data_IF_945459711000
#
_entry.id   IF_945459711000
#
_cell.length_a   1.000
_cell.length_b   1.000
_cell.length_c   1.000
_cell.angle_alpha   90.00
_cell.angle_beta   90.00
_cell.angle_gamma   90.00
#
_symmetry.space_group_name_H-M   'P 1'
#
loop_
_entity.id
_entity.type
_entity.pdbx_description
1 polymer ?
#
# COMPACT_ATOMS: atom_id res chain seq x y z
N UNK A 1 15.57 -0.06 -24.57
CA UNK A 1 15.22 -0.12 -22.85
C UNK A 1 14.12 -0.12 -22.83
N UNK A 2 12.93 -1.15 -22.59
CA UNK A 2 12.15 -1.38 -21.86
C UNK A 2 12.35 -1.38 -20.36
N UNK A 3 12.07 -0.29 -19.45
CA UNK A 3 12.57 -0.48 -17.89
C UNK A 3 11.77 -1.67 -17.41
N UNK A 4 12.60 -2.89 -16.65
CA UNK A 4 12.39 -3.89 -16.45
C UNK A 4 11.35 -3.34 -15.22
N UNK A 5 10.16 -3.42 -14.88
CA UNK A 5 8.86 -3.23 -13.68
C UNK A 5 9.76 -3.94 -12.41
N UNK A 6 9.28 -3.04 -11.24
CA UNK A 6 9.69 -3.62 -9.95
C UNK A 6 8.59 -4.80 -9.68
N UNK A 7 9.19 -5.58 -8.68
CA UNK A 7 8.38 -6.86 -7.83
C UNK A 7 8.37 -6.41 -7.00
N UNK A 8 7.02 -6.83 -6.14
CA UNK A 8 6.98 -6.76 -4.63
C UNK A 8 7.81 -7.22 -3.75
N UNK A 9 8.59 -8.46 -4.65
CA UNK A 9 10.09 -8.53 -3.51
C UNK A 9 10.97 -8.05 -3.64
N UNK A 10 11.57 -7.64 -4.86
CA UNK A 10 12.23 -6.38 -5.16
C UNK A 10 12.22 -5.22 -4.31
N UNK A 11 11.20 -5.01 -4.19
CA UNK A 11 10.94 -4.05 -3.19
C UNK A 11 10.93 -3.99 -1.74
N UNK A 12 10.44 -5.13 -1.15
CA UNK A 12 10.94 -5.49 -0.33
C UNK A 12 12.61 -5.81 0.24
N UNK A 13 13.43 -6.36 -0.76
CA UNK A 13 14.41 -6.58 -0.45
C UNK A 13 15.16 -4.97 -0.84
N UNK A 14 15.00 -4.27 -1.00
CA UNK A 14 15.51 -2.67 -1.16
C UNK A 14 14.89 -1.78 0.00
N UNK A 15 14.19 -2.13 0.65
CA UNK A 15 13.58 -1.31 1.67
C UNK A 15 14.07 -2.38 3.09
N UNK A 16 14.27 -3.20 2.91
CA UNK A 16 15.47 -4.17 4.13
C UNK A 16 16.49 -4.08 3.75
N UNK A 17 17.41 -4.06 2.62
CA UNK A 17 18.45 -3.28 2.41
C UNK A 17 18.78 -1.96 2.94
N UNK A 18 17.80 -0.88 2.21
CA UNK A 18 17.99 0.52 3.05
C UNK A 18 17.99 0.61 4.73
N UNK A 19 17.27 -0.37 5.11
CA UNK A 19 17.16 -0.61 7.04
C UNK A 19 18.37 -1.02 7.62
N UNK A 20 18.60 -1.71 7.22
CA UNK A 20 19.83 -2.79 8.22
C UNK A 20 21.33 -1.74 7.36
N UNK A 21 21.10 -0.95 7.13
CA UNK A 21 22.25 0.78 7.11
C UNK A 21 22.16 1.08 8.50
N UNK A 22 21.16 1.00 9.01
CA UNK A 22 21.63 2.17 10.27
C UNK A 22 21.28 0.67 11.58
N UNK A 23 22.12 1.31 12.97
CA UNK A 23 22.14 0.06 13.94
C UNK A 23 20.85 -0.17 14.80
N UNK A 24 19.69 0.52 14.73
CA UNK A 24 18.54 0.54 14.89
C UNK A 24 18.05 -0.51 14.30
N UNK A 25 17.82 -0.54 13.24
CA UNK A 25 17.02 -1.74 12.26
C UNK A 25 15.76 -1.38 12.47
N UNK A 26 14.69 -2.23 12.36
CA UNK A 26 13.58 -2.01 12.77
C UNK A 26 12.96 -1.88 13.88
N UNK A 27 11.96 -0.84 13.95
CA UNK A 27 11.27 -0.23 15.11
C UNK A 27 10.17 -1.44 15.47
N UNK A 28 9.81 -1.25 16.92
CA UNK A 28 8.80 -2.60 17.48
C UNK A 28 7.74 -2.25 16.28
N UNK A 29 6.74 -3.10 16.57
CA UNK A 29 5.23 -3.38 15.99
C UNK A 29 4.15 -2.54 16.47
N UNK A 30 4.32 -1.99 17.46
CA UNK A 30 3.25 -1.24 17.71
C UNK A 30 3.77 0.70 17.59
N UNK A 31 5.24 0.43 17.18
CA UNK A 31 5.77 2.05 16.67
C UNK A 31 5.53 1.98 15.17
N UNK A 32 5.76 0.78 14.96
CA UNK A 32 5.60 0.94 13.24
C UNK A 32 3.77 0.93 12.42
N UNK A 33 3.29 0.29 13.70
CA UNK A 33 1.43 0.50 13.34
C UNK A 33 1.16 2.04 13.91
N UNK A 34 2.04 3.08 14.83
CA UNK A 34 1.21 4.04 15.08
C UNK A 34 2.56 5.39 13.56
N UNK A 35 2.92 4.87 12.98
CA UNK A 35 4.00 5.68 11.83
C UNK A 35 3.01 4.97 10.61
N UNK A 36 2.59 3.90 10.59
CA UNK A 36 1.64 3.74 9.04
C UNK A 36 0.23 4.46 9.67
N UNK A 37 -0.84 4.52 11.00
CA UNK A 37 -1.53 5.76 11.00
C UNK A 37 -1.30 6.97 11.00
N UNK A 38 0.05 7.55 10.69
CA UNK A 38 0.54 8.87 11.19
C UNK A 38 0.19 9.14 9.37
N UNK A 39 0.89 8.11 8.83
CA UNK A 39 0.90 8.40 6.85
C UNK A 39 -0.51 8.28 6.82
N UNK A 40 -1.44 7.48 7.02
CA UNK A 40 -2.65 7.28 6.56
C UNK A 40 -3.71 8.74 6.64
N UNK A 41 -3.56 9.15 8.31
CA UNK A 41 -3.94 10.39 8.29
C UNK A 41 -3.16 11.68 7.03
N UNK A 42 -2.27 11.42 6.84
CA UNK A 42 -1.64 12.07 5.44
C UNK A 42 -1.96 12.62 4.37
N UNK A 43 -2.41 10.81 4.19
CA UNK A 43 -3.35 11.08 2.91
C UNK A 43 -4.47 10.72 3.25
N UNK A 44 -4.96 11.01 4.25
CA UNK A 44 -6.54 11.48 3.86
C UNK A 44 -7.01 12.53 4.63
N UNK A 45 -5.97 13.21 4.41
CA UNK A 45 -5.92 14.93 4.37
C UNK A 45 -5.83 15.45 3.02
N UNK A 46 -4.92 14.64 2.22
CA UNK A 46 -4.44 15.42 0.72
C UNK A 46 -6.01 14.62 0.05
N UNK A 47 -5.90 13.99 -0.09
CA UNK A 47 -7.62 13.15 -0.60
C UNK A 47 -8.93 14.18 -0.14
N UNK A 48 -8.87 14.61 1.15
CA UNK A 48 -9.77 15.53 1.35
C UNK A 48 -9.77 16.93 0.45
N UNK A 49 -8.59 17.33 0.48
CA UNK A 49 -7.79 18.57 -0.31
C UNK A 49 -8.30 18.44 -1.86
N UNK A 50 -7.91 17.24 -2.45
CA UNK A 50 -7.70 17.10 -3.60
C UNK A 50 -9.82 17.08 -4.01
N UNK A 51 -10.56 15.83 -3.56
CA UNK A 51 -11.48 15.73 -3.63
C UNK A 51 -12.90 15.60 -3.14
N UNK A 52 -12.36 16.64 -1.45
CA UNK A 52 -13.45 16.10 -0.58
C UNK A 52 -13.45 18.41 -0.71
N UNK A 53 -14.42 18.75 0.08
CA UNK A 53 -14.64 19.77 0.71
C UNK A 53 -14.07 20.83 0.85
N UNK A 54 -12.81 20.06 1.96
CA UNK A 54 -11.75 21.16 2.33
C UNK A 54 -10.95 21.81 1.42
N UNK A 55 -10.60 22.91 1.21
CA UNK A 55 -9.59 23.74 0.34
C UNK A 55 -8.70 23.60 1.16
N UNK A 56 -7.11 22.94 0.13
CA UNK A 56 -5.97 23.49 0.48
C UNK A 56 -5.95 24.73 0.94
N UNK A 57 -5.21 25.35 1.90
CA UNK A 57 -4.84 26.93 2.24
C UNK A 57 -3.37 26.99 1.65
N UNK A 58 -3.25 28.08 0.70
CA UNK A 58 -1.97 28.72 0.33
C UNK A 58 -0.90 28.40 0.88
N UNK A 59 -0.92 28.56 2.55
CA UNK A 59 0.62 28.25 3.10
C UNK A 59 0.71 26.83 3.76
N UNK A 60 0.21 25.82 2.84
CA UNK A 60 0.13 24.55 3.54
C UNK A 60 1.44 24.09 2.63
N UNK A 61 2.02 23.04 2.93
CA UNK A 61 3.25 22.64 2.40
C UNK A 61 2.79 22.02 1.03
N UNK A 62 3.89 22.17 0.23
CA UNK A 62 3.11 21.17 -1.23
C UNK A 62 3.19 19.71 -0.75
N UNK A 63 2.24 18.87 -1.82
CA UNK A 63 2.01 17.26 -0.89
C UNK A 63 1.03 16.78 -1.51
N UNK A 64 0.68 15.32 -2.25
CA UNK A 64 0.06 15.23 -3.27
C UNK A 64 -0.40 13.87 -2.90
N UNK A 65 -1.77 13.66 -2.87
CA UNK A 65 -2.41 12.25 -2.89
C UNK A 65 -1.25 10.79 -3.23
N UNK A 66 -0.12 11.27 -4.40
CA UNK A 66 0.07 10.50 -5.16
C UNK A 66 1.42 9.94 -3.94
N UNK A 67 2.17 11.14 -2.93
CA UNK A 67 2.88 11.21 -1.87
C UNK A 67 2.93 10.36 -0.94
N UNK A 68 1.56 10.46 -0.67
CA UNK A 68 0.79 9.85 0.52
C UNK A 68 0.36 8.82 0.28
N UNK A 69 0.18 8.08 -0.36
CA UNK A 69 -0.13 7.03 -1.13
C UNK A 69 1.02 6.29 -1.26
N UNK A 70 2.47 6.53 -1.63
CA UNK A 70 4.02 6.14 -1.49
C UNK A 70 4.24 6.04 -0.33
N UNK A 71 3.91 6.91 0.77
CA UNK A 71 4.60 7.09 2.35
C UNK A 71 3.81 5.57 3.15
N UNK A 72 2.60 5.40 2.49
CA UNK A 72 1.28 4.50 2.92
C UNK A 72 1.89 2.96 3.11
N UNK A 73 2.33 2.73 1.10
CA UNK A 73 3.26 1.64 0.98
C UNK A 73 4.84 1.31 1.42
N UNK A 74 5.14 2.16 1.11
CA UNK A 74 7.12 2.28 2.17
C UNK A 74 6.52 1.98 3.53
N UNK A 75 5.50 2.46 4.49
CA UNK A 75 5.25 2.32 5.85
C UNK A 75 4.74 0.76 6.03
N UNK A 76 3.91 0.08 5.06
CA UNK A 76 3.68 -1.01 4.98
C UNK A 76 4.41 -1.91 4.68
N UNK A 77 5.29 -1.75 4.07
CA UNK A 77 6.83 -2.89 3.36
C UNK A 77 7.45 -2.91 4.73
N UNK A 78 7.98 -1.97 5.00
CA UNK A 78 8.58 -1.27 6.40
C UNK A 78 8.28 -2.68 7.59
N UNK A 79 7.04 -2.45 7.86
CA UNK A 79 6.10 -3.53 8.91
C UNK A 79 6.54 -5.08 8.18
N UNK A 80 5.92 -5.13 6.88
CA UNK A 80 5.75 -6.66 6.09
C UNK A 80 7.47 -7.07 6.61
N UNK A 81 8.67 -6.35 6.49
CA UNK A 81 9.96 -7.07 6.62
C UNK A 81 10.47 -6.62 7.86
N UNK A 82 9.87 -6.42 8.41
CA UNK A 82 10.17 -6.32 10.55
C UNK A 82 9.17 -7.64 11.03
N UNK A 83 8.13 -7.98 10.55
CA UNK A 83 7.43 -9.36 11.03
C UNK A 83 7.16 -10.42 10.34
N UNK A 84 8.56 -10.22 9.02
CA UNK A 84 8.81 -11.41 8.55
C UNK A 84 7.90 -11.87 7.54
N UNK A 85 7.18 -11.07 6.77
CA UNK A 85 5.95 -10.88 6.26
C UNK A 85 6.23 -11.25 4.79
N UNK A 86 5.76 -11.57 3.74
CA UNK A 86 5.85 -12.08 2.04
C UNK A 86 4.65 -11.56 1.52
N UNK A 87 5.09 -10.20 1.25
CA UNK A 87 3.57 -9.24 0.36
C UNK A 87 2.86 -9.96 -0.70
N UNK A 88 3.90 -10.62 -1.09
CA UNK A 88 3.61 -11.26 -2.80
C UNK A 88 2.85 -12.23 -1.90
N UNK A 89 3.32 -13.44 -1.41
CA UNK A 89 2.19 -14.62 -0.98
C UNK A 89 1.10 -13.87 -0.44
N UNK A 90 1.05 -12.82 0.78
CA UNK A 90 -0.23 -12.05 1.07
C UNK A 90 -0.97 -11.90 -0.20
N UNK A 91 -0.29 -10.93 -0.89
CA UNK A 91 -1.18 -10.28 -2.12
C UNK A 91 -1.57 -11.52 -2.89
N UNK A 92 -1.03 -12.82 -3.23
CA UNK A 92 -1.68 -13.91 -3.89
C UNK A 92 -2.69 -14.32 -3.43
N UNK A 93 -2.68 -14.87 -1.97
CA UNK A 93 -3.61 -15.32 -1.16
C UNK A 93 -4.75 -14.55 -0.82
N UNK A 94 -4.98 -13.14 -0.96
CA UNK A 94 -5.83 -12.17 -0.97
C UNK A 94 -6.51 -12.00 -2.24
N UNK A 95 -5.97 -12.20 -3.39
CA UNK A 95 -7.15 -12.30 -4.71
C UNK A 95 -7.26 -13.33 -5.14
N UNK A 96 -7.07 -14.80 -4.71
CA UNK A 96 -7.85 -16.06 -4.37
C UNK A 96 -8.61 -15.95 -3.52
N UNK A 97 -8.46 -15.27 -2.48
CA UNK A 97 -9.80 -15.58 -1.94
C UNK A 97 -10.61 -14.38 -2.60
N UNK A 98 -10.49 -13.25 -3.24
CA UNK A 98 -11.35 -12.25 -3.77
C UNK A 98 -12.25 -12.59 -5.00
N UNK A 99 -10.98 -13.65 -5.73
CA UNK A 99 -11.53 -14.23 -7.16
C UNK A 99 -12.86 -15.34 -6.81
N UNK A 100 -12.71 -15.84 -5.64
CA UNK A 100 -13.39 -17.17 -5.00
C UNK A 100 -14.74 -16.45 -4.80
N UNK A 101 -14.88 -15.32 -3.46
CA UNK A 101 -15.73 -14.72 -3.32
C UNK A 101 -16.75 -14.17 -4.16
N UNK A 102 -15.94 -13.03 -4.70
CA UNK A 102 -16.05 -12.46 -5.09
C UNK A 102 -16.92 -12.25 -6.99
N UNK A 103 -16.54 -13.65 -7.36
CA UNK A 103 -16.47 -13.98 -8.89
C UNK A 103 -17.98 -13.50 -9.67
N UNK A 104 -18.65 -14.05 -9.07
CA UNK A 104 -19.95 -13.40 -9.40
C UNK A 104 -20.79 -12.46 -8.25
N UNK A 105 -20.31 -11.82 -7.64
CA UNK A 105 -21.14 -10.82 -6.32
C UNK A 105 -21.52 -9.65 -7.10
N UNK A 106 -20.32 -9.20 -8.50
CA UNK A 106 -20.65 -7.96 -8.86
C UNK A 106 -20.60 -8.20 -10.67
N UNK A 107 -21.36 -7.02 -11.19
CA UNK A 107 -21.64 -7.18 -12.70
C UNK A 107 -19.91 -7.34 -13.27
N UNK A 108 -20.09 -8.13 -13.99
CA UNK A 108 -19.18 -8.54 -15.06
C UNK A 108 -18.61 -7.71 -16.34
N UNK A 109 -17.53 -7.41 -16.68
CA UNK A 109 -16.98 -6.50 -17.79
C UNK A 109 -17.36 -7.47 -18.95
N UNK A 110 -16.91 -9.05 -18.92
CA UNK A 110 -17.41 -10.16 -19.84
C UNK A 110 -18.31 -10.75 -19.64
N UNK A 111 -19.34 -10.24 -19.13
CA UNK A 111 -20.82 -10.43 -18.99
C UNK A 111 -21.09 -12.21 -18.23
N UNK A 112 -19.82 -12.80 -17.77
CA UNK A 112 -20.24 -13.81 -17.56
C UNK A 112 -21.33 -14.11 -15.91
N UNK A 113 -22.09 -14.96 -15.97
CA UNK A 113 -22.32 -15.20 -14.97
C UNK A 113 -22.54 -16.32 -14.05
N UNK A 114 -22.99 -16.85 -13.21
CA UNK A 114 -23.05 -17.63 -12.04
C UNK A 114 -24.09 -19.25 -12.77
N UNK A 115 -24.73 -18.79 -13.92
CA UNK A 115 -25.30 -19.99 -14.28
C UNK A 115 -24.90 -20.22 -15.27
N UNK A 116 -23.57 -20.13 -15.87
CA UNK A 116 -23.25 -20.33 -17.37
C UNK A 116 -21.60 -20.88 -17.26
N UNK A 117 -22.01 -21.58 -15.52
CA UNK A 117 -20.35 -22.60 -15.06
C UNK A 117 -20.74 -24.01 -14.49
#
# INVERSE_FOLDING_TARGET
MQEEKRSLASMQEEVDAYIQQFKTGYFSPLALLARITEEVGELAREVNHSYGEKKKKPDEAPNSVTEELGDVLIMSIIMANALEIDLTESFERNMDKFNRRDQFRFERNDGRTKEEE
#
